data_IF_330657061908
#
_entry.id   IF_330657061908
#
_cell.length_a   1.000
_cell.length_b   1.000
_cell.length_c   1.000
_cell.angle_alpha   90.00
_cell.angle_beta   90.00
_cell.angle_gamma   90.00
#
_symmetry.space_group_name_H-M   'P 1'
#
loop_
_entity.id
_entity.type
_entity.pdbx_description
1 polymer ?
#
# COMPACT_ATOMS: atom_id res chain seq x y z
N UNK A 1 -4.55 -3.99 -70.02
CA UNK A 1 -4.56 -4.43 -69.05
C UNK A 1 -5.04 -3.17 -67.77
N UNK A 2 -5.62 -4.03 -67.13
CA UNK A 2 -6.52 -3.09 -65.95
C UNK A 2 -5.52 -3.57 -64.71
N UNK A 3 -5.51 -2.37 -64.23
CA UNK A 3 -4.61 -2.54 -62.67
C UNK A 3 -5.68 -2.33 -61.83
N UNK A 4 -5.88 -3.47 -60.74
CA UNK A 4 -6.83 -3.51 -59.87
C UNK A 4 -6.11 -3.37 -58.98
N UNK A 5 -6.32 -1.86 -57.89
CA UNK A 5 -5.98 -1.68 -56.63
C UNK A 5 -6.43 -2.47 -55.90
N UNK A 6 -5.53 -3.01 -54.97
CA UNK A 6 -5.92 -3.78 -53.69
C UNK A 6 -6.28 -2.50 -52.35
N UNK A 7 -7.24 -2.19 -52.28
CA UNK A 7 -7.43 -1.11 -50.85
C UNK A 7 -7.54 -1.99 -49.74
N UNK A 8 -6.13 -2.11 -49.08
CA UNK A 8 -5.89 -2.55 -47.72
C UNK A 8 -6.67 -2.15 -46.32
N UNK A 9 -7.61 -2.28 -46.08
CA UNK A 9 -8.21 -1.74 -44.96
C UNK A 9 -7.42 -2.19 -43.72
N UNK A 10 -7.53 -1.13 -42.80
CA UNK A 10 -6.61 -1.10 -41.55
C UNK A 10 -7.68 -0.91 -40.49
N UNK A 11 -8.42 -1.94 -40.30
CA UNK A 11 -9.24 -2.33 -38.82
C UNK A 11 -8.36 -1.98 -37.29
N UNK A 12 -8.29 -0.76 -37.16
CA UNK A 12 -7.99 -0.32 -35.97
C UNK A 12 -8.86 -0.73 -34.81
N UNK A 13 -8.46 -1.52 -34.05
CA UNK A 13 -9.47 -2.42 -32.85
C UNK A 13 -9.08 -1.19 -31.91
N UNK A 14 -10.14 -0.58 -31.41
CA UNK A 14 -10.02 0.51 -30.49
C UNK A 14 -10.48 -0.52 -29.34
N UNK A 15 -9.22 -1.18 -28.48
CA UNK A 15 -9.71 -1.90 -27.33
C UNK A 15 -10.18 -0.85 -25.99
N UNK A 16 -11.73 -0.76 -25.97
CA UNK A 16 -12.17 0.05 -24.53
C UNK A 16 -11.35 -0.50 -23.56
N UNK A 17 -10.64 0.39 -22.44
CA UNK A 17 -9.86 0.06 -21.19
C UNK A 17 -11.28 -0.45 -20.44
N UNK A 18 -11.21 -1.64 -19.77
CA UNK A 18 -12.45 -2.00 -18.88
C UNK A 18 -11.69 -1.03 -17.92
N UNK A 19 -12.93 -0.10 -17.45
CA UNK A 19 -12.73 0.65 -16.18
C UNK A 19 -13.00 0.04 -15.12
N UNK A 20 -11.75 -0.29 -13.91
CA UNK A 20 -11.76 -1.20 -12.73
C UNK A 20 -12.43 -0.34 -12.20
N UNK A 21 -13.09 -0.86 -11.05
CA UNK A 21 -14.12 0.05 -10.28
C UNK A 21 -13.40 -0.05 -9.45
N UNK A 22 -12.88 1.19 -8.85
CA UNK A 22 -11.76 1.11 -7.68
C UNK A 22 -12.68 0.80 -6.16
N UNK A 23 -12.07 0.22 -5.75
CA UNK A 23 -12.56 -0.46 -4.34
C UNK A 23 -12.12 0.44 -3.40
N UNK A 24 -13.14 1.23 -2.79
CA UNK A 24 -13.54 1.97 -1.51
C UNK A 24 -11.98 2.16 -1.10
N UNK A 25 -10.78 2.72 -0.71
CA UNK A 25 -10.28 2.39 0.23
C UNK A 25 -10.77 2.34 1.72
N UNK A 26 -9.90 1.35 2.62
CA UNK A 26 -10.58 1.22 3.62
C UNK A 26 -10.60 2.08 4.80
N UNK A 27 -11.67 2.39 5.34
CA UNK A 27 -11.86 3.67 6.23
C UNK A 27 -10.44 3.57 7.26
N UNK A 28 -9.98 4.89 7.16
CA UNK A 28 -9.08 5.32 8.70
C UNK A 28 -8.80 4.30 9.72
N UNK A 29 -8.53 3.31 9.89
CA UNK A 29 -8.78 2.38 11.17
C UNK A 29 -9.11 3.51 12.06
N UNK A 30 -9.86 3.87 12.43
CA UNK A 30 -10.38 4.40 14.04
C UNK A 30 -10.05 3.60 14.91
N UNK A 31 -9.06 4.41 15.65
CA UNK A 31 -9.09 3.40 16.93
C UNK A 31 -10.08 3.69 18.09
N UNK A 32 -10.92 2.51 18.08
CA UNK A 32 -11.92 2.21 18.95
C UNK A 32 -11.34 1.84 20.65
N UNK A 33 -10.68 3.03 20.88
CA UNK A 33 -10.56 3.32 22.45
C UNK A 33 -9.24 4.32 22.29
N UNK A 34 -9.65 4.87 23.53
CA UNK A 34 -8.26 6.57 23.03
C UNK A 34 -7.15 5.52 22.75
N UNK A 35 -6.47 6.89 21.68
CA UNK A 35 -5.20 6.68 20.99
C UNK A 35 -4.33 7.62 21.87
N UNK A 36 -4.14 6.85 23.34
CA UNK A 36 -3.46 7.61 24.06
C UNK A 36 -1.99 7.70 23.63
N UNK A 37 -1.32 9.24 23.37
CA UNK A 37 0.09 9.24 23.00
C UNK A 37 0.75 8.76 24.23
N UNK A 38 0.94 7.70 24.29
CA UNK A 38 2.19 6.91 25.02
C UNK A 38 3.18 7.59 26.01
N UNK A 39 1.82 7.77 27.82
CA UNK A 39 3.30 7.75 28.57
C UNK A 39 3.92 6.36 28.80
N UNK A 40 5.09 6.66 29.31
CA UNK A 40 5.60 5.56 29.80
C UNK A 40 4.87 4.67 30.98
N UNK A 41 4.38 3.28 30.50
CA UNK A 41 4.12 2.88 31.65
C UNK A 41 2.82 2.21 31.29
N UNK A 42 1.97 2.59 29.32
CA UNK A 42 0.73 2.57 28.67
C UNK A 42 0.59 0.71 28.97
N UNK A 43 -0.81 0.42 29.08
CA UNK A 43 -0.94 -0.79 29.20
C UNK A 43 -2.33 -1.17 28.17
N UNK A 44 -2.83 -1.93 27.15
CA UNK A 44 -3.50 -2.14 25.90
C UNK A 44 -3.11 -2.88 24.74
N UNK A 45 -4.06 -3.33 23.66
CA UNK A 45 -3.93 -3.22 22.34
C UNK A 45 -4.25 -2.13 21.17
N UNK A 46 -3.37 -2.24 20.30
CA UNK A 46 -3.98 -0.76 19.16
C UNK A 46 -3.60 -1.13 18.21
N UNK A 47 -3.49 -0.91 16.97
CA UNK A 47 -3.02 -0.37 15.92
C UNK A 47 -2.42 0.93 15.34
N UNK A 48 -1.46 0.46 14.51
CA UNK A 48 -0.64 1.74 13.37
C UNK A 48 -0.50 1.50 12.17
N UNK A 49 -0.48 2.24 11.68
CA UNK A 49 -0.48 2.10 10.20
C UNK A 49 0.28 3.02 9.20
N UNK A 50 1.35 2.79 8.43
CA UNK A 50 2.05 3.54 7.07
C UNK A 50 1.22 3.18 6.03
N UNK A 51 1.22 4.42 4.91
CA UNK A 51 1.15 4.20 4.01
C UNK A 51 1.63 4.90 2.66
N UNK A 52 2.14 4.56 1.53
CA UNK A 52 2.76 5.59 0.62
C UNK A 52 2.05 5.37 -0.30
N UNK A 53 1.77 6.77 -1.03
CA UNK A 53 0.79 6.77 -2.20
C UNK A 53 1.13 7.98 -3.54
N UNK A 54 1.38 7.48 -4.60
CA UNK A 54 2.13 8.39 -5.61
C UNK A 54 1.00 7.83 -6.82
N UNK A 55 1.11 9.13 -7.73
CA UNK A 55 0.82 8.86 -8.59
C UNK A 55 0.06 10.13 -9.33
N UNK A 56 -0.86 10.60 -10.66
CA UNK A 56 -1.59 11.29 -10.63
C UNK A 56 -2.97 11.26 -10.36
N UNK A 57 -3.54 11.71 -9.07
CA UNK A 57 -4.90 11.33 -8.48
C UNK A 57 -6.01 11.80 -9.94
N UNK A 58 -6.98 10.93 -10.02
CA UNK A 58 -7.58 11.03 -11.11
C UNK A 58 -7.21 10.28 -12.78
N UNK A 59 -6.00 10.26 -12.69
CA UNK A 59 -5.81 9.13 -13.94
C UNK A 59 -4.95 7.90 -13.62
N UNK A 60 -3.99 8.04 -12.48
CA UNK A 60 -3.44 6.74 -12.49
C UNK A 60 -2.92 6.84 -10.85
N UNK A 61 -3.29 6.58 -10.05
CA UNK A 61 -1.99 6.08 -8.90
C UNK A 61 -2.05 4.95 -8.20
N UNK A 62 -1.36 4.59 -6.96
CA UNK A 62 -0.96 3.49 -6.38
C UNK A 62 -1.04 4.35 -4.87
N UNK A 63 -1.67 3.19 -3.85
CA UNK A 63 -1.19 3.10 -2.46
C UNK A 63 -0.79 2.16 -1.73
N UNK A 64 0.46 2.14 -1.05
CA UNK A 64 0.88 0.78 -0.51
C UNK A 64 0.58 1.13 1.10
N UNK A 65 0.30 0.29 1.28
CA UNK A 65 -0.13 0.31 3.41
C UNK A 65 0.51 -0.61 3.52
N UNK A 66 0.57 -0.77 5.09
CA UNK A 66 0.94 -1.74 6.26
C UNK A 66 0.44 -1.12 7.38
N UNK A 67 -0.26 -2.16 8.21
CA UNK A 67 -0.94 -2.21 9.62
C UNK A 67 -0.22 -2.86 10.19
N UNK A 68 0.18 -2.55 11.32
CA UNK A 68 0.90 -3.87 12.42
C UNK A 68 -0.53 -3.30 13.71
N UNK A 69 -0.89 -4.74 14.39
CA UNK A 69 -1.36 -4.52 15.55
C UNK A 69 -0.97 -4.84 16.60
N UNK A 70 -0.50 -4.38 17.37
CA UNK A 70 0.11 -5.00 18.83
C UNK A 70 -0.37 -4.67 19.96
N UNK A 71 -0.20 -5.11 21.02
CA UNK A 71 -0.08 -4.61 22.62
C UNK A 71 1.26 -4.74 23.25
N UNK A 72 1.18 -3.58 24.13
CA UNK A 72 1.38 -3.54 25.45
C UNK A 72 1.32 -3.53 26.53
N UNK A 73 2.36 -3.77 28.05
CA UNK A 73 1.62 -4.21 29.49
C UNK A 73 3.12 -2.94 29.58
N UNK A 74 2.65 -2.33 30.84
CA UNK A 74 3.82 -1.38 31.42
C UNK A 74 4.75 -1.06 30.43
N UNK A 75 4.51 -0.09 28.90
CA UNK A 75 5.19 -0.42 27.86
C UNK A 75 5.95 -0.98 27.30
N UNK A 76 6.09 -2.36 27.61
CA UNK A 76 6.58 -3.69 26.68
C UNK A 76 5.41 -4.06 25.81
N UNK A 77 6.37 -4.50 24.70
CA UNK A 77 5.24 -5.15 23.76
C UNK A 77 4.93 -6.37 24.14
N UNK A 78 4.08 -6.79 24.36
CA UNK A 78 3.96 -8.67 24.60
C UNK A 78 3.43 -9.34 23.66
N UNK A 79 2.58 -8.43 22.34
CA UNK A 79 2.55 -9.01 21.01
C UNK A 79 2.49 -8.22 19.94
N UNK A 80 2.58 -8.48 19.04
CA UNK A 80 3.04 -7.54 17.65
C UNK A 80 2.61 -8.37 16.24
N UNK A 81 1.77 -8.35 15.27
CA UNK A 81 2.01 -8.63 14.38
C UNK A 81 1.13 -7.88 13.46
N UNK A 82 1.61 -8.17 11.70
CA UNK A 82 1.16 -7.31 10.74
C UNK A 82 -0.76 -8.31 10.48
N UNK A 83 -1.50 -6.97 10.87
CA UNK A 83 -2.79 -7.11 10.65
C UNK A 83 -3.32 -6.73 9.22
N UNK A 84 -2.59 -5.92 8.19
CA UNK A 84 -2.46 -6.37 7.13
C UNK A 84 -1.53 -5.39 5.81
N UNK A 85 -1.36 -5.62 5.01
CA UNK A 85 -0.05 -4.93 3.80
C UNK A 85 -0.98 -5.36 3.07
N UNK A 86 -0.92 -4.67 1.85
CA UNK A 86 -1.59 -4.23 0.99
C UNK A 86 -1.31 -2.97 -0.44
N UNK A 87 -1.39 -3.22 -1.28
CA UNK A 87 -1.31 -2.35 -2.44
C UNK A 87 -3.01 -1.80 -2.93
N UNK A 88 -3.27 -0.45 -2.88
CA UNK A 88 -4.79 -0.19 -4.20
C UNK A 88 -3.84 0.41 -5.05
N UNK A 89 -4.68 0.51 -5.81
CA UNK A 89 -4.50 0.98 -6.93
C UNK A 89 -5.39 1.20 -8.23
N UNK A 90 -5.25 2.11 -9.48
CA UNK A 90 -6.18 2.77 -9.85
C UNK A 90 -5.66 2.94 -11.42
N UNK A 91 -6.23 2.96 -12.63
CA UNK A 91 -5.92 3.38 -14.10
C UNK A 91 -4.70 2.01 -14.40
N UNK A 92 -3.52 2.78 -15.17
CA UNK A 92 -2.81 2.17 -15.79
C UNK A 92 -1.84 1.51 -15.30
N UNK A 93 -1.46 2.02 -13.67
CA UNK A 93 -0.36 1.26 -12.62
C UNK A 93 -1.18 -0.07 -11.54
N UNK A 94 -0.11 -0.72 -11.84
CA UNK A 94 -0.47 -2.80 -11.76
C UNK A 94 0.64 -2.13 -10.35
N UNK A 95 0.09 -2.02 -8.94
CA UNK A 95 1.09 -2.27 -7.41
C UNK A 95 0.93 -4.08 -7.29
N UNK A 96 1.94 -4.69 -7.01
CA UNK A 96 1.98 -5.75 -6.29
C UNK A 96 2.73 -5.94 -4.92
N UNK A 97 2.04 -6.43 -4.19
CA UNK A 97 2.44 -6.26 -3.05
C UNK A 97 4.05 -7.55 -2.07
N UNK A 98 4.89 -7.46 -1.90
CA UNK A 98 6.00 -8.50 -1.67
C UNK A 98 6.02 -8.57 -0.35
N UNK A 99 6.99 -8.93 0.09
CA UNK A 99 7.22 -9.18 2.01
C UNK A 99 7.20 -8.03 2.65
N UNK A 100 6.67 -8.64 3.85
CA UNK A 100 6.36 -7.45 5.34
C UNK A 100 6.75 -8.21 6.49
N UNK A 101 7.61 -7.83 7.32
CA UNK A 101 8.30 -8.20 8.37
C UNK A 101 8.60 -7.31 9.44
N UNK A 102 9.15 -7.80 11.11
CA UNK A 102 9.62 -7.33 11.82
C UNK A 102 10.94 -7.21 11.19
N UNK A 103 11.56 -5.69 11.40
CA UNK A 103 12.89 -5.01 10.78
C UNK A 103 14.03 -4.97 12.33
N UNK A 104 13.14 -4.22 13.27
CA UNK A 104 13.98 -4.50 14.60
C UNK A 104 13.09 -4.50 15.54
N UNK A 105 13.45 -4.42 17.12
CA UNK A 105 12.86 -4.44 18.38
C UNK A 105 11.59 -5.33 18.16
N UNK A 106 10.45 -5.37 18.93
CA UNK A 106 9.34 -6.77 18.86
C UNK A 106 9.46 -6.79 20.45
N UNK A 107 8.40 -8.30 20.24
CA UNK A 107 7.99 -8.90 21.70
C UNK A 107 9.27 -8.42 22.84
N UNK A 108 8.95 -8.12 24.30
CA UNK A 108 10.40 -8.05 24.72
C UNK A 108 10.67 -6.65 25.15
N UNK A 109 10.47 -6.19 24.19
CA UNK A 109 11.07 -4.50 24.29
C UNK A 109 9.78 -3.56 24.12
N UNK A 110 10.13 -2.04 24.30
CA UNK A 110 9.25 -1.03 24.40
C UNK A 110 8.92 -0.66 23.36
N UNK A 111 9.26 -1.08 22.12
CA UNK A 111 9.58 -0.19 20.53
C UNK A 111 9.92 -1.49 19.72
N UNK A 112 9.03 -1.47 18.20
CA UNK A 112 9.18 -2.23 16.77
C UNK A 112 9.52 -1.44 15.81
N UNK A 113 9.80 -2.16 14.78
CA UNK A 113 9.89 -1.65 13.78
C UNK A 113 9.35 -2.44 12.75
N UNK A 114 8.50 -2.19 11.95
CA UNK A 114 8.18 -3.30 10.59
C UNK A 114 8.11 -2.18 9.29
N UNK A 115 8.49 -3.66 8.36
CA UNK A 115 9.19 -2.82 7.26
C UNK A 115 7.76 -3.74 5.92
N UNK A 116 7.67 -3.09 4.84
CA UNK A 116 6.62 -3.58 4.00
C UNK A 116 7.16 -3.18 2.65
N UNK A 117 7.05 -3.89 1.55
CA UNK A 117 7.38 -3.65 0.07
C UNK A 117 6.27 -3.80 -0.57
N UNK A 118 6.45 -3.20 -1.87
CA UNK A 118 5.89 -3.45 -2.78
C UNK A 118 6.71 -2.89 -4.04
N UNK A 119 6.33 -3.48 -5.16
CA UNK A 119 6.56 -2.88 -6.42
C UNK A 119 5.57 -2.93 -7.42
N UNK A 120 5.57 -1.61 -8.04
CA UNK A 120 4.97 -0.86 -8.75
C UNK A 120 5.58 -0.75 -10.32
N UNK A 121 4.56 -1.23 -11.55
CA UNK A 121 4.63 -0.68 -13.18
C UNK A 121 3.47 -0.42 -13.68
N UNK A 122 3.83 0.43 -14.48
CA UNK A 122 2.77 1.02 -15.33
C UNK A 122 3.40 2.25 -16.14
N UNK A 123 2.42 3.14 -17.05
CA UNK A 123 2.93 4.38 -17.22
C UNK A 123 1.91 5.66 -17.37
N UNK A 124 2.52 6.75 -17.17
CA UNK A 124 1.82 8.07 -16.81
C UNK A 124 1.88 8.82 -18.16
N UNK A 125 0.72 9.35 -18.37
CA UNK A 125 1.00 9.76 -20.00
C UNK A 125 1.42 9.48 -21.02
N UNK A 126 1.52 8.22 -21.02
CA UNK A 126 2.79 7.32 -22.42
C UNK A 126 4.12 6.73 -21.73
N UNK A 127 4.43 7.48 -20.57
CA UNK A 127 5.76 7.38 -20.05
C UNK A 127 5.76 6.48 -18.93
N UNK A 128 6.46 5.23 -19.03
CA UNK A 128 7.05 4.08 -18.32
C UNK A 128 7.21 4.35 -17.25
N UNK A 129 6.75 4.23 -16.23
CA UNK A 129 6.93 4.40 -14.73
C UNK A 129 7.01 2.77 -13.96
N UNK A 130 8.30 2.65 -13.17
CA UNK A 130 8.41 1.30 -12.66
C UNK A 130 9.35 1.82 -11.00
N UNK A 131 8.50 0.83 -10.56
CA UNK A 131 10.02 0.46 -9.00
C UNK A 131 9.26 -0.07 -7.45
N UNK A 132 9.85 0.25 -6.47
CA UNK A 132 9.43 0.14 -5.42
C UNK A 132 9.00 0.34 -4.44
N UNK A 133 8.10 0.76 -3.90
CA UNK A 133 7.70 1.38 -2.61
C UNK A 133 7.85 0.67 -1.48
N UNK A 134 8.88 1.11 -0.48
CA UNK A 134 9.35 0.81 1.11
C UNK A 134 8.77 1.65 2.14
N UNK A 135 7.33 0.53 2.86
CA UNK A 135 7.24 1.25 3.97
C UNK A 135 7.21 1.00 5.36
N UNK A 136 7.75 1.98 6.12
CA UNK A 136 7.70 1.19 7.95
C UNK A 136 6.76 1.81 8.59
N UNK A 137 6.30 0.93 9.49
CA UNK A 137 5.58 1.28 10.84
C UNK A 137 6.46 0.94 12.04
N UNK A 138 6.77 2.38 12.78
CA UNK A 138 8.05 1.91 14.22
C UNK A 138 6.83 2.40 14.91
N UNK A 139 6.54 1.46 15.78
CA UNK A 139 6.13 1.61 17.38
C UNK A 139 7.19 1.94 18.26
N UNK A 140 6.84 3.38 19.08
CA UNK A 140 7.65 3.92 19.18
C UNK A 140 7.73 3.18 21.21
N UNK A 141 8.84 3.83 21.91
CA UNK A 141 8.92 3.71 23.21
C UNK A 141 8.11 4.56 23.59
N UNK A 142 7.03 4.17 24.54
CA UNK A 142 6.22 5.00 25.08
C UNK A 142 6.23 5.31 27.07
#
# INVERSE_FOLDING_TARGET
>A
MRKALLTLGVLVALAVPAVATAKAPPPPVICGGVCDSGGTGWTGCTSQSASDAQGIRWVSWFRHYLVVSYCKVNGVITSASIAAHGCDYEGVIVCSTGPAWLTSGGVGTGWATFTGHATYIGAIAGVPWAGTSTISVNIALG
#
